data_IF_416409388841
#
_entry.id   IF_416409388841
#
_cell.length_a   1.000
_cell.length_b   1.000
_cell.length_c   1.000
_cell.angle_alpha   90.00
_cell.angle_beta   90.00
_cell.angle_gamma   90.00
#
_symmetry.space_group_name_H-M   'P 1'
#
loop_
_entity.id
_entity.type
_entity.pdbx_description
1 polymer ?
#
# COMPACT_ATOMS: atom_id res chain seq x y z
N UNK A 1 4.39 6.66 -33.28
CA UNK A 1 4.08 7.34 -31.61
C UNK A 1 4.87 6.42 -30.44
N UNK A 2 5.79 6.86 -30.54
CA UNK A 2 6.48 5.90 -29.68
C UNK A 2 6.62 6.66 -28.23
N UNK A 3 6.50 8.14 -28.31
CA UNK A 3 6.85 9.39 -27.15
C UNK A 3 6.27 8.63 -25.90
N UNK A 4 4.84 8.94 -26.20
CA UNK A 4 4.31 8.65 -24.60
C UNK A 4 3.94 7.60 -23.97
N UNK A 5 5.18 6.04 -24.82
CA UNK A 5 5.34 5.20 -23.75
C UNK A 5 6.60 5.16 -22.88
N UNK A 6 7.18 6.35 -23.69
CA UNK A 6 8.84 6.20 -22.82
C UNK A 6 8.50 7.27 -21.47
N UNK A 7 7.79 7.89 -21.95
CA UNK A 7 7.30 9.08 -20.87
C UNK A 7 6.79 8.62 -19.24
N UNK A 8 5.82 6.91 -20.03
CA UNK A 8 5.14 6.56 -18.83
C UNK A 8 6.21 5.68 -17.96
N UNK A 9 7.21 5.52 -18.45
CA UNK A 9 8.05 4.61 -18.33
C UNK A 9 8.77 5.00 -16.97
N UNK A 10 10.00 5.99 -17.52
CA UNK A 10 10.61 6.99 -16.90
C UNK A 10 9.33 7.50 -15.74
N UNK A 11 8.68 8.32 -15.69
CA UNK A 11 7.27 8.49 -14.71
C UNK A 11 6.99 7.38 -13.65
N UNK A 12 7.50 5.99 -14.05
CA UNK A 12 7.03 4.89 -13.29
C UNK A 12 8.15 4.52 -12.25
N UNK A 13 9.63 5.01 -13.21
CA UNK A 13 10.99 4.66 -12.31
C UNK A 13 10.94 5.87 -11.50
N UNK A 14 11.04 7.37 -11.48
CA UNK A 14 10.85 8.30 -11.05
C UNK A 14 9.97 7.94 -9.61
N UNK A 15 8.61 7.68 -9.77
CA UNK A 15 8.29 7.39 -8.73
C UNK A 15 8.41 6.27 -7.61
N UNK A 16 8.98 5.15 -8.62
CA UNK A 16 9.24 3.84 -7.35
C UNK A 16 10.41 4.24 -7.08
N UNK A 17 11.90 5.13 -7.32
CA UNK A 17 13.00 5.93 -6.73
C UNK A 17 12.33 6.78 -5.65
N UNK A 18 11.47 7.28 -6.07
CA UNK A 18 11.16 8.32 -4.61
C UNK A 18 10.27 7.33 -3.61
N UNK A 19 9.47 6.33 -4.10
CA UNK A 19 8.95 5.86 -3.15
C UNK A 19 9.79 5.13 -2.44
N UNK A 20 11.54 4.59 -2.81
CA UNK A 20 12.15 3.94 -1.83
C UNK A 20 12.99 4.58 -1.15
N UNK A 21 12.96 6.08 -1.89
CA UNK A 21 14.05 7.27 -0.94
C UNK A 21 12.90 7.79 0.16
N UNK A 22 11.99 7.98 0.08
CA UNK A 22 10.70 8.22 1.39
C UNK A 22 10.73 7.08 2.28
N UNK A 23 10.39 6.04 2.14
CA UNK A 23 10.14 4.89 2.98
C UNK A 23 11.72 4.44 3.15
N UNK A 24 12.82 4.50 2.82
CA UNK A 24 13.92 4.15 3.63
C UNK A 24 14.45 4.89 4.87
N UNK A 25 13.96 6.13 5.15
CA UNK A 25 14.15 7.05 6.19
C UNK A 25 14.02 6.21 7.31
N UNK A 26 14.79 6.29 8.20
CA UNK A 26 14.99 5.56 8.99
C UNK A 26 14.66 6.24 10.75
N UNK A 27 13.88 6.76 10.57
CA UNK A 27 13.66 7.59 12.01
C UNK A 27 12.29 6.91 12.85
N UNK A 28 13.17 6.43 14.03
CA UNK A 28 12.63 5.31 14.97
C UNK A 28 11.64 6.47 15.82
N UNK A 29 10.23 5.90 15.95
CA UNK A 29 9.33 6.60 16.88
C UNK A 29 9.20 6.05 18.07
N UNK A 30 9.50 7.09 19.31
CA UNK A 30 9.40 6.01 20.93
C UNK A 30 8.31 5.18 20.92
N UNK A 31 7.41 5.17 19.90
CA UNK A 31 6.12 4.35 19.92
C UNK A 31 6.76 2.70 19.49
N UNK A 32 7.33 2.44 18.40
CA UNK A 32 7.97 1.21 18.05
C UNK A 32 8.27 0.47 19.04
N UNK A 33 9.04 0.75 20.36
CA UNK A 33 10.28 0.29 20.85
C UNK A 33 8.67 -0.17 21.55
N UNK A 34 7.76 0.36 22.24
CA UNK A 34 6.78 0.14 22.86
C UNK A 34 5.78 -0.98 22.09
N UNK A 35 5.61 -1.19 20.89
CA UNK A 35 5.30 -2.33 20.07
C UNK A 35 5.44 -3.46 20.33
N UNK A 36 7.05 -2.93 19.95
CA UNK A 36 8.17 -4.57 19.80
C UNK A 36 8.15 -4.83 21.22
N UNK A 37 8.09 -4.57 22.42
CA UNK A 37 7.74 -5.00 23.68
C UNK A 37 6.32 -5.48 24.22
N UNK A 38 5.87 -4.98 24.13
CA UNK A 38 3.84 -5.58 23.71
C UNK A 38 3.74 -6.78 23.04
N UNK A 39 4.06 -6.97 21.58
CA UNK A 39 4.56 -7.78 21.15
C UNK A 39 5.31 -9.22 21.78
N UNK A 40 6.05 -9.06 22.57
CA UNK A 40 6.82 -9.86 22.74
C UNK A 40 6.26 -10.48 24.39
N UNK A 41 5.76 -9.76 25.25
CA UNK A 41 4.89 -9.89 26.15
C UNK A 41 3.90 -11.04 25.79
N UNK A 42 2.65 -10.72 24.55
CA UNK A 42 1.63 -11.20 24.10
C UNK A 42 2.20 -12.86 23.67
N UNK A 43 3.74 -12.68 22.81
CA UNK A 43 3.96 -14.04 22.34
C UNK A 43 4.30 -14.79 23.48
N UNK A 44 4.74 -14.52 24.93
CA UNK A 44 5.75 -14.98 25.80
C UNK A 44 4.61 -15.31 26.48
N UNK A 45 3.32 -14.67 26.71
CA UNK A 45 2.14 -14.78 27.64
C UNK A 45 1.37 -16.24 26.60
N UNK A 46 1.22 -15.87 25.42
CA UNK A 46 0.42 -16.91 24.78
C UNK A 46 -1.24 -16.10 24.53
N UNK A 47 -1.23 -14.85 25.33
CA UNK A 47 -2.55 -14.57 25.33
C UNK A 47 -2.51 -12.77 25.02
N UNK A 48 -3.68 -12.39 24.76
CA UNK A 48 -3.54 -10.70 24.81
C UNK A 48 -4.22 -9.83 26.57
N UNK A 49 -3.09 -9.01 26.70
CA UNK A 49 -3.32 -8.83 28.20
C UNK A 49 -4.62 -7.74 28.19
N UNK A 50 -5.81 -7.66 29.49
CA UNK A 50 -7.18 -7.43 29.30
C UNK A 50 -6.29 -6.01 30.29
N UNK A 51 -5.53 -6.20 30.55
CA UNK A 51 -5.13 -4.60 31.71
C UNK A 51 -3.79 -4.20 31.33
N UNK A 52 -3.68 -2.56 31.45
CA UNK A 52 -2.06 -2.41 30.87
C UNK A 52 -1.48 -2.64 31.88
N UNK A 53 -0.17 -2.65 32.08
CA UNK A 53 0.43 -3.20 32.61
C UNK A 53 1.64 -2.27 32.97
N UNK A 54 1.75 -1.06 31.69
CA UNK A 54 2.33 0.05 32.20
C UNK A 54 2.18 1.02 32.43
N UNK A 55 0.74 1.64 33.03
CA UNK A 55 -0.37 2.81 33.26
C UNK A 55 0.64 2.78 35.04
N UNK A 56 1.02 4.20 35.17
CA UNK A 56 1.47 4.49 36.69
C UNK A 56 0.66 4.90 37.33
N UNK A 57 -0.61 5.77 36.26
CA UNK A 57 -1.49 5.76 37.16
C UNK A 57 -3.05 5.61 37.36
N UNK A 58 -3.21 4.38 36.34
CA UNK A 58 -3.89 3.45 36.79
C UNK A 58 -4.40 2.68 36.85
N UNK A 59 -3.58 2.11 37.58
CA UNK A 59 -3.05 0.21 37.65
C UNK A 59 -4.25 -0.73 37.67
N UNK A 60 -4.15 -1.56 36.96
CA UNK A 60 -4.97 -2.62 36.36
C UNK A 60 -6.48 -2.10 35.55
N UNK A 61 -6.09 -0.77 34.61
CA UNK A 61 -7.31 -0.64 33.57
C UNK A 61 -7.37 -0.81 32.94
N UNK A 62 -8.90 -1.72 32.61
CA UNK A 62 -9.30 -2.49 31.53
C UNK A 62 -8.87 -1.91 30.30
N UNK A 63 -7.85 -2.96 29.24
CA UNK A 63 -7.66 -2.29 28.23
C UNK A 63 -7.70 -3.39 27.12
N UNK A 64 -7.93 -2.74 26.12
CA UNK A 64 -8.52 -3.51 24.77
C UNK A 64 -7.21 -3.14 23.70
N UNK A 65 -6.33 -4.40 23.75
CA UNK A 65 -5.06 -3.93 22.88
C UNK A 65 -5.76 -4.66 21.32
N UNK A 66 -5.90 -3.28 20.54
CA UNK A 66 -6.51 -3.66 19.34
C UNK A 66 -5.43 -3.89 18.09
N UNK A 67 -4.27 -3.51 18.52
CA UNK A 67 -2.96 -3.77 17.96
C UNK A 67 -2.42 -4.88 17.94
N UNK A 68 -2.71 -5.46 18.66
CA UNK A 68 -1.88 -6.91 19.19
C UNK A 68 -1.36 -7.40 18.54
N UNK A 69 -1.83 -8.19 17.36
CA UNK A 69 -1.49 -8.81 15.88
C UNK A 69 0.09 -7.67 15.18
N UNK A 70 -0.59 -6.96 14.89
CA UNK A 70 0.53 -5.88 14.60
C UNK A 70 2.19 -6.04 15.03
N UNK A 71 1.91 -5.77 16.50
CA UNK A 71 2.48 -5.76 18.01
C UNK A 71 3.46 -7.05 17.91
N UNK A 72 2.81 -8.23 17.55
CA UNK A 72 3.35 -9.94 17.59
C UNK A 72 3.86 -9.89 16.25
N UNK A 73 3.55 -9.45 15.06
CA UNK A 73 4.82 -9.45 13.96
C UNK A 73 5.22 -8.50 13.94
N UNK A 74 6.00 -6.91 14.77
CA UNK A 74 6.57 -6.36 14.88
C UNK A 74 8.17 -6.80 15.54
N UNK A 75 7.69 -7.61 16.72
CA UNK A 75 7.83 -8.44 17.49
C UNK A 75 8.98 -9.74 16.93
N UNK A 76 8.32 -10.51 16.52
CA UNK A 76 8.44 -11.54 15.00
C UNK A 76 9.60 -11.33 14.53
N UNK A 77 9.57 -9.66 14.06
CA UNK A 77 10.64 -9.17 12.47
C UNK A 77 11.17 -8.86 13.34
N UNK A 78 11.80 -8.66 14.65
CA UNK A 78 12.76 -7.82 15.21
C UNK A 78 13.21 -8.87 16.04
N UNK A 79 12.97 -9.92 16.06
CA UNK A 79 13.53 -11.00 16.45
C UNK A 79 14.81 -11.90 16.15
N UNK A 80 13.92 -12.01 14.62
CA UNK A 80 14.59 -13.12 13.89
C UNK A 80 15.56 -11.77 12.55
N UNK A 81 15.51 -10.77 12.68
CA UNK A 81 15.94 -9.75 11.23
C UNK A 81 16.49 -8.31 12.17
N UNK A 82 16.37 -8.11 13.72
CA UNK A 82 16.44 -7.10 14.33
C UNK A 82 16.06 -6.06 13.04
N UNK A 83 16.08 -4.77 13.36
CA UNK A 83 16.09 -3.29 12.96
C UNK A 83 15.72 -3.54 11.59
N UNK A 84 16.79 -4.02 11.20
CA UNK A 84 16.83 -4.10 9.55
C UNK A 84 15.59 -5.04 9.34
N UNK A 85 14.95 -6.10 10.02
CA UNK A 85 13.91 -6.56 9.54
C UNK A 85 12.32 -5.74 9.56
N UNK A 86 12.29 -4.57 10.48
CA UNK A 86 11.30 -3.77 10.32
C UNK A 86 11.32 -2.74 9.05
N UNK A 87 12.80 -2.37 8.80
CA UNK A 87 12.82 -1.19 7.27
C UNK A 87 12.44 -2.25 6.38
N UNK A 88 12.54 -3.64 6.05
CA UNK A 88 12.72 -4.30 5.02
C UNK A 88 10.82 -4.31 5.13
N UNK A 89 10.39 -4.78 6.46
CA UNK A 89 8.55 -5.12 6.17
C UNK A 89 7.75 -3.69 5.81
N UNK A 90 8.31 -2.30 6.18
CA UNK A 90 7.85 -1.02 5.73
C UNK A 90 7.87 -0.49 4.09
N UNK A 91 9.30 -1.68 3.82
CA UNK A 91 9.35 -0.83 2.58
C UNK A 91 9.18 -1.96 1.47
N UNK A 92 8.48 -3.13 1.71
CA UNK A 92 8.17 -3.92 1.30
C UNK A 92 6.63 -4.02 1.17
N UNK A 93 5.77 -3.23 2.53
CA UNK A 93 4.21 -2.58 2.72
C UNK A 93 3.84 -1.40 1.45
N UNK A 94 4.80 -0.12 1.66
CA UNK A 94 5.62 1.06 0.69
C UNK A 94 5.28 0.74 -0.52
N UNK A 95 6.06 -0.06 -0.67
CA UNK A 95 6.28 -0.38 -2.48
C UNK A 95 4.69 -0.89 -2.89
N UNK A 96 4.73 -1.95 -2.10
CA UNK A 96 3.10 -3.00 -3.16
C UNK A 96 1.97 -1.90 -2.83
N UNK A 97 2.17 -1.06 -1.98
CA UNK A 97 0.92 -0.08 -1.91
C UNK A 97 0.81 1.17 -3.02
N UNK A 98 2.27 1.38 -3.80
CA UNK A 98 2.51 1.95 -4.42
C UNK A 98 2.28 1.58 -5.69
N UNK A 99 2.59 0.28 -6.28
CA UNK A 99 2.04 -0.70 -6.99
C UNK A 99 0.91 -1.09 -7.35
N UNK A 100 -0.02 -1.29 -6.58
CA UNK A 100 -1.34 -1.30 -6.44
C UNK A 100 -1.87 -0.02 -7.11
N UNK A 101 -1.27 0.93 -6.27
CA UNK A 101 -1.63 1.93 -6.57
C UNK A 101 -1.43 2.71 -8.70
N UNK A 102 -0.02 2.18 -8.97
CA UNK A 102 0.28 2.40 -10.03
C UNK A 102 -0.55 2.00 -11.41
N UNK A 103 -0.82 0.56 -10.61
CA UNK A 103 -1.57 -0.46 -11.31
C UNK A 103 -3.16 0.03 -11.61
N UNK A 104 -4.03 1.00 -10.60
CA UNK A 104 -4.92 1.22 -10.97
C UNK A 104 -5.02 2.51 -11.76
N UNK A 105 -4.04 3.36 -11.30
CA UNK A 105 -4.24 4.67 -12.47
C UNK A 105 -4.14 4.33 -13.54
N UNK A 106 -2.55 3.51 -14.11
CA UNK A 106 -2.61 3.02 -15.41
C UNK A 106 -3.10 2.03 -16.05
N UNK A 107 -3.71 1.39 -15.10
CA UNK A 107 -5.26 0.24 -15.68
C UNK A 107 -6.35 0.96 -16.11
N UNK A 108 -6.83 1.65 -15.43
CA UNK A 108 -8.00 2.70 -15.76
C UNK A 108 -7.67 3.26 -17.03
N UNK A 109 -6.44 3.54 -17.31
CA UNK A 109 -6.26 4.62 -18.42
C UNK A 109 -6.57 3.23 -19.72
N UNK A 110 -6.31 2.36 -19.71
CA UNK A 110 -6.49 1.29 -21.43
C UNK A 110 -7.77 1.02 -20.75
N UNK A 111 -8.56 0.85 -19.78
CA UNK A 111 -10.18 0.73 -19.97
C UNK A 111 -11.13 1.20 -20.47
N UNK A 112 -10.19 3.18 -20.40
CA UNK A 112 -11.05 3.94 -20.98
C UNK A 112 -10.83 4.35 -22.28
N UNK A 113 -9.77 3.83 -22.52
CA UNK A 113 -9.35 3.87 -24.34
C UNK A 113 -10.02 2.80 -25.15
N UNK A 114 -10.19 1.77 -24.62
CA UNK A 114 -10.50 0.82 -25.25
C UNK A 114 -12.55 1.33 -25.32
N UNK A 115 -13.01 1.30 -24.33
CA UNK A 115 -14.31 2.40 -24.39
C UNK A 115 -14.77 3.39 -25.76
N UNK A 116 -13.68 4.38 -25.65
CA UNK A 116 -13.46 5.56 -26.24
C UNK A 116 -12.99 4.93 -27.87
N UNK A 117 -12.31 3.90 -27.75
CA UNK A 117 -12.16 3.24 -29.12
C UNK A 117 -13.68 2.50 -29.52
N UNK A 118 -14.11 1.67 -28.63
CA UNK A 118 -15.54 1.05 -29.27
C UNK A 118 -16.45 2.41 -29.55
N UNK A 119 -16.71 2.95 -28.93
CA UNK A 119 -18.01 4.22 -29.29
C UNK A 119 -17.26 5.05 -30.75
N UNK A 120 -16.26 5.23 -31.04
CA UNK A 120 -15.30 5.62 -32.67
C UNK A 120 -16.04 4.88 -33.29
N UNK A 121 -15.91 3.48 -33.19
CA UNK A 121 -15.92 2.41 -34.34
C UNK A 121 -17.43 2.59 -34.93
N UNK A 122 -18.44 2.74 -33.48
CA UNK A 122 -19.91 2.45 -33.66
C UNK A 122 -20.23 3.45 -34.39
N UNK A 123 -20.08 4.69 -34.04
CA UNK A 123 -20.59 5.61 -34.87
C UNK A 123 -20.07 5.73 -36.61
N UNK A 124 -18.68 5.55 -37.08
CA UNK A 124 -18.16 5.00 -38.19
C UNK A 124 -19.39 4.05 -39.49
N UNK A 125 -19.85 3.08 -38.34
CA UNK A 125 -20.65 2.06 -38.80
C UNK A 125 -21.85 2.53 -39.06
N UNK A 126 -22.38 3.32 -38.19
CA UNK A 126 -23.76 4.17 -38.32
C UNK A 126 -23.89 5.12 -39.31
N UNK A 127 -22.71 5.59 -39.56
CA UNK A 127 -22.72 6.63 -41.15
C UNK A 127 -22.83 6.36 -42.06
N UNK A 128 -22.26 4.90 -42.69
CA UNK A 128 -22.63 4.77 -43.61
C UNK A 128 -23.76 3.62 -43.95
N UNK A 129 -24.58 3.42 -43.04
CA UNK A 129 -25.81 2.81 -42.87
C UNK A 129 -27.19 3.61 -43.39
N UNK A 130 -27.08 5.12 -43.74
CA UNK A 130 -28.19 6.31 -44.12
C UNK A 130 -28.11 6.09 -45.72
N UNK A 131 -29.11 5.09 -46.44
CA UNK A 131 -29.16 5.55 -47.66
C UNK A 131 -29.56 6.92 -47.83
N UNK A 132 -28.80 7.49 -49.37
CA UNK A 132 -29.49 8.52 -49.32
C UNK A 132 -30.92 8.79 -50.44
N UNK A 133 -31.62 9.79 -49.39
CA UNK A 133 -33.26 9.78 -50.37
C UNK A 133 -33.25 10.77 -51.21
N UNK A 134 -33.58 10.10 -52.39
CA UNK A 134 -33.75 11.03 -53.73
C UNK A 134 -35.01 12.21 -53.64
N UNK A 135 -34.40 13.32 -53.65
CA UNK A 135 -35.35 14.21 -54.09
C UNK A 135 -36.38 14.40 -55.46
#
# INVERSE_FOLDING_TARGET
MPLKSQYSLLARILVYCYAINAFSFVGSDFYLWGHIKFGENIWQAGAVPKTDPYSYVFPNHVWFNHEWLTEVIFYLLYKVFGSTGILIFKLGLGLTIIHLLSQLYFGRSKTFRCIACSSSCGRMLFSSALPAVPT
#
